data_IF_404995739679
#
_entry.id   IF_404995739679
#
_cell.length_a   1.000
_cell.length_b   1.000
_cell.length_c   1.000
_cell.angle_alpha   90.00
_cell.angle_beta   90.00
_cell.angle_gamma   90.00
#
_symmetry.space_group_name_H-M   'P 1'
#
loop_
_entity.id
_entity.type
_entity.pdbx_description
1 polymer ?
#
# COMPACT_ATOMS: atom_id res chain seq x y z
N UNK A 1 22.60 16.63 -13.51
CA UNK A 1 21.02 17.33 -13.18
C UNK A 1 21.10 18.73 -14.06
N UNK A 2 20.66 18.27 -15.15
CA UNK A 2 20.37 19.96 -15.69
C UNK A 2 19.33 19.43 -17.32
N UNK A 3 18.06 18.74 -16.36
CA UNK A 3 16.76 18.98 -17.15
C UNK A 3 15.55 19.32 -16.19
N UNK A 4 15.39 20.12 -15.91
CA UNK A 4 13.95 20.24 -15.00
C UNK A 4 12.75 20.02 -15.51
N UNK A 5 11.72 19.15 -15.31
CA UNK A 5 10.93 18.59 -15.59
C UNK A 5 10.09 19.39 -16.89
N UNK A 6 9.84 19.28 -17.85
CA UNK A 6 9.24 20.09 -18.88
C UNK A 6 7.98 19.46 -19.47
N UNK A 7 7.12 20.01 -19.55
CA UNK A 7 5.82 19.33 -20.29
C UNK A 7 5.71 18.57 -21.59
N UNK A 8 6.33 18.96 -22.50
CA UNK A 8 6.94 18.10 -23.58
C UNK A 8 6.83 16.76 -23.09
N UNK A 9 8.07 16.36 -21.90
CA UNK A 9 8.19 14.84 -21.65
C UNK A 9 7.04 14.38 -21.00
N UNK A 10 6.02 14.96 -20.65
CA UNK A 10 4.97 14.16 -20.01
C UNK A 10 4.71 12.69 -20.66
N UNK A 11 4.79 13.00 -22.05
CA UNK A 11 4.38 11.22 -22.61
C UNK A 11 5.39 10.14 -22.39
N UNK A 12 6.79 10.39 -21.96
CA UNK A 12 7.77 9.89 -21.95
C UNK A 12 7.15 8.94 -20.28
N UNK A 13 7.45 10.17 -19.66
CA UNK A 13 7.50 9.86 -18.15
C UNK A 13 6.44 9.39 -18.01
N UNK A 14 4.98 9.44 -18.32
CA UNK A 14 3.64 8.46 -18.21
C UNK A 14 4.10 6.96 -18.42
N UNK A 15 4.65 6.48 -19.12
CA UNK A 15 5.28 5.18 -19.91
C UNK A 15 6.42 5.11 -19.24
N UNK A 16 7.21 5.20 -18.05
CA UNK A 16 8.55 5.42 -18.02
C UNK A 16 8.71 6.16 -17.09
N UNK A 17 7.77 6.14 -15.51
CA UNK A 17 8.24 6.91 -14.34
C UNK A 17 9.05 6.71 -13.52
N UNK A 18 9.44 5.95 -13.12
CA UNK A 18 11.03 5.05 -13.13
C UNK A 18 11.94 5.46 -13.15
N UNK A 19 12.17 6.07 -14.62
CA UNK A 19 13.68 6.72 -15.30
C UNK A 19 14.11 8.28 -15.05
N UNK A 20 12.84 9.01 -14.00
CA UNK A 20 13.20 10.00 -13.56
C UNK A 20 13.76 10.17 -12.05
N UNK A 21 14.61 10.73 -11.76
CA UNK A 21 14.98 10.32 -10.03
C UNK A 21 13.90 11.17 -9.18
N UNK A 22 13.69 12.89 -10.06
CA UNK A 22 13.06 13.78 -9.20
C UNK A 22 11.50 13.03 -9.35
N UNK A 23 10.92 12.25 -10.01
CA UNK A 23 9.53 12.01 -10.42
C UNK A 23 9.26 11.05 -8.92
N UNK A 24 10.12 10.44 -8.03
CA UNK A 24 10.09 9.57 -7.26
C UNK A 24 10.20 9.95 -5.90
N UNK A 25 10.17 11.27 -6.17
CA UNK A 25 10.94 11.83 -4.55
C UNK A 25 9.80 13.07 -4.33
N UNK A 26 8.45 12.86 -3.34
CA UNK A 26 7.26 13.37 -3.37
C UNK A 26 7.32 14.55 -1.94
N UNK A 27 8.52 13.92 -0.92
CA UNK A 27 8.51 15.14 -0.19
C UNK A 27 8.91 16.38 -0.49
N UNK A 28 9.29 16.64 -1.86
CA UNK A 28 10.29 17.77 -1.86
C UNK A 28 9.14 19.02 -2.57
N UNK A 29 7.52 18.42 -2.75
CA UNK A 29 6.67 19.37 -3.60
C UNK A 29 5.67 19.19 -2.44
N UNK A 30 5.64 19.74 -0.93
CA UNK A 30 4.86 19.72 -0.04
C UNK A 30 3.90 20.86 -0.09
N UNK A 31 3.51 21.42 -0.93
CA UNK A 31 2.85 23.13 -1.51
C UNK A 31 1.85 22.16 -2.24
N UNK A 32 2.77 21.70 -3.65
CA UNK A 32 1.34 20.91 -4.62
C UNK A 32 0.85 19.68 -3.47
N UNK A 33 1.16 18.85 -2.86
CA UNK A 33 1.04 18.25 -1.48
C UNK A 33 -0.56 18.82 -1.14
N UNK A 34 -0.38 19.77 -0.35
CA UNK A 34 -1.33 20.43 0.14
C UNK A 34 -2.38 21.01 -0.73
N UNK A 35 -2.11 21.80 -1.58
CA UNK A 35 -3.61 21.57 -3.24
C UNK A 35 -3.76 20.59 -3.37
N UNK A 36 -3.34 19.69 -3.65
CA UNK A 36 -4.39 18.25 -4.15
C UNK A 36 -4.60 17.98 -2.81
N UNK A 37 -4.83 18.34 -2.13
CA UNK A 37 -5.34 17.85 -0.39
C UNK A 37 -6.38 18.86 -0.54
N UNK A 38 -6.25 19.96 -0.59
CA UNK A 38 -7.55 20.99 -0.93
C UNK A 38 -8.21 20.54 -2.48
N UNK A 39 -7.66 20.46 -3.33
CA UNK A 39 -8.70 19.46 -4.37
C UNK A 39 -9.37 18.53 -3.83
N UNK A 40 -9.03 17.48 -3.50
CA UNK A 40 -9.50 16.44 -2.80
C UNK A 40 -10.87 16.85 -1.51
N UNK A 41 -10.03 17.74 -0.87
CA UNK A 41 -11.14 18.15 0.30
C UNK A 41 -12.72 19.18 -0.45
N UNK A 42 -12.31 19.63 -1.65
CA UNK A 42 -13.37 20.42 -2.41
C UNK A 42 -14.62 19.71 -3.60
N UNK A 43 -13.51 18.38 -3.73
CA UNK A 43 -14.17 17.40 -4.50
C UNK A 43 -15.78 16.57 -3.36
N UNK A 44 -15.44 16.92 -2.19
CA UNK A 44 -16.12 16.35 -1.19
C UNK A 44 -15.45 15.04 -0.46
N UNK A 45 -13.69 14.89 -0.42
CA UNK A 45 -13.06 14.03 -0.11
C UNK A 45 -12.76 14.28 1.61
N UNK A 46 -12.78 13.63 2.42
CA UNK A 46 -13.04 13.53 3.87
C UNK A 46 -11.51 13.43 4.80
N UNK A 47 -11.05 11.84 4.15
CA UNK A 47 -10.05 10.95 4.80
C UNK A 47 -9.28 10.09 3.79
N UNK A 48 -8.06 10.18 3.99
CA UNK A 48 -6.76 9.48 3.30
C UNK A 48 -6.22 8.60 4.22
N UNK A 49 -6.05 7.44 4.09
CA UNK A 49 -4.91 6.42 4.65
C UNK A 49 -3.63 6.62 3.65
N UNK A 50 -2.69 7.09 4.37
CA UNK A 50 -1.69 7.06 3.96
C UNK A 50 -0.43 6.04 4.82
N UNK A 51 -0.58 5.19 3.56
CA UNK A 51 0.69 4.33 4.07
C UNK A 51 1.88 4.17 3.68
N UNK A 52 3.03 5.26 3.75
CA UNK A 52 4.41 5.51 4.04
C UNK A 52 4.60 4.72 5.40
N UNK A 53 5.25 3.66 4.83
CA UNK A 53 5.89 3.11 6.46
C UNK A 53 7.25 3.22 6.18
N UNK A 54 8.30 1.96 7.44
CA UNK A 54 9.36 2.20 7.91
C UNK A 54 10.17 1.43 6.23
N UNK A 55 10.95 2.23 5.50
CA UNK A 55 11.72 2.06 4.46
C UNK A 55 11.55 2.58 3.66
N UNK A 56 10.24 3.44 2.91
CA UNK A 56 9.82 4.46 2.21
C UNK A 56 9.77 5.75 2.43
N UNK A 57 10.52 5.94 3.91
CA UNK A 57 10.86 7.64 4.59
C UNK A 57 8.98 8.10 4.61
N UNK A 58 8.65 7.33 5.61
CA UNK A 58 7.16 8.33 6.33
C UNK A 58 7.62 9.22 7.16
N UNK A 59 6.85 10.40 6.64
CA UNK A 59 6.70 11.76 7.33
C UNK A 59 5.64 11.99 8.64
N UNK A 60 5.99 11.66 9.81
CA UNK A 60 4.30 11.76 10.45
C UNK A 60 4.73 13.24 10.83
N UNK A 61 5.65 14.06 10.94
CA UNK A 61 5.39 15.95 10.88
C UNK A 61 4.78 16.22 10.02
N UNK A 62 5.19 16.34 8.83
CA UNK A 62 4.41 16.88 7.67
C UNK A 62 3.02 16.04 7.65
N UNK A 63 2.69 14.97 7.42
CA UNK A 63 1.50 14.72 7.54
C UNK A 63 0.45 15.14 8.29
N UNK A 64 0.84 15.78 9.80
CA UNK A 64 0.17 16.34 10.87
C UNK A 64 -0.16 18.16 10.39
N UNK A 65 0.87 17.93 10.08
CA UNK A 65 0.79 19.72 9.17
C UNK A 65 -0.31 19.81 8.16
N UNK A 66 0.05 18.71 7.05
CA UNK A 66 -0.89 18.97 5.99
C UNK A 66 -2.69 18.77 6.51
N UNK A 67 -2.50 17.62 7.27
CA UNK A 67 -4.04 17.47 7.53
C UNK A 67 -4.48 18.66 8.39
N UNK A 68 -3.75 19.72 9.29
CA UNK A 68 -4.58 20.68 10.12
C UNK A 68 -4.70 21.77 8.95
N UNK A 69 -3.87 21.75 7.76
CA UNK A 69 -3.96 23.22 6.59
C UNK A 69 -4.96 22.62 6.08
N UNK A 70 -5.43 21.71 5.51
CA UNK A 70 -6.54 21.48 4.64
C UNK A 70 -7.85 21.22 5.09
N UNK A 71 -8.00 20.55 6.37
CA UNK A 71 -8.76 19.65 7.23
C UNK A 71 -9.54 18.39 6.55
N UNK A 72 -8.57 17.55 6.08
CA UNK A 72 -8.43 16.58 5.61
C UNK A 72 -8.38 15.73 6.68
N UNK A 73 -8.58 14.35 6.93
CA UNK A 73 -8.44 13.28 7.88
C UNK A 73 -7.06 12.23 7.37
N UNK A 74 -5.87 12.56 7.90
CA UNK A 74 -5.06 11.39 7.70
C UNK A 74 -4.80 10.12 8.40
N UNK A 75 -4.62 9.35 7.83
CA UNK A 75 -4.10 8.17 9.05
C UNK A 75 -3.23 7.56 8.43
N UNK A 76 -2.21 7.73 9.66
CA UNK A 76 -0.69 7.36 9.01
C UNK A 76 -0.51 5.58 9.24
N UNK A 77 -0.08 4.98 8.03
CA UNK A 77 0.01 3.67 8.33
C UNK A 77 1.25 2.93 9.22
N UNK A 78 1.59 1.92 10.19
CA UNK A 78 2.50 1.28 10.75
C UNK A 78 3.18 0.01 10.18
N UNK A 79 4.60 -0.26 10.64
CA UNK A 79 4.53 -1.61 10.33
C UNK A 79 6.21 -1.36 9.36
N UNK A 80 6.18 -2.07 8.15
CA UNK A 80 7.86 -2.09 7.60
C UNK A 80 7.23 -2.56 5.63
N UNK A 81 8.06 -1.98 5.08
CA UNK A 81 8.00 -2.50 3.42
C UNK A 81 8.66 -3.78 2.75
N UNK A 82 9.03 -3.85 1.94
CA UNK A 82 9.59 -4.95 1.03
C UNK A 82 11.12 -5.24 1.71
N UNK A 83 11.34 -5.95 1.49
CA UNK A 83 12.83 -6.86 2.16
C UNK A 83 13.61 -5.61 1.63
N UNK A 84 14.19 -5.09 0.23
CA UNK A 84 15.31 -4.45 -0.28
C UNK A 84 14.95 -3.29 0.78
N UNK A 85 14.23 -2.70 1.26
CA UNK A 85 14.28 -1.50 2.09
C UNK A 85 15.15 -1.61 3.65
N UNK A 86 14.27 -3.47 3.91
CA UNK A 86 15.20 -3.66 5.37
C UNK A 86 16.36 -3.15 5.57
N UNK A 87 16.71 -2.41 7.07
CA UNK A 87 17.87 -2.62 7.46
C UNK A 87 18.64 -3.76 8.02
N UNK A 88 20.26 -3.60 7.88
CA UNK A 88 20.45 -4.92 8.59
C UNK A 88 19.90 -5.10 10.19
N UNK A 89 19.44 -3.78 10.80
CA UNK A 89 19.08 -4.27 12.24
C UNK A 89 17.68 -5.03 12.16
N UNK A 90 16.68 -4.44 11.29
CA UNK A 90 15.52 -4.81 10.70
C UNK A 90 15.37 -6.21 10.72
N UNK A 91 16.43 -6.57 9.79
CA UNK A 91 16.84 -8.38 9.11
C UNK A 91 16.72 -9.05 10.51
N UNK A 92 17.55 -8.23 11.19
CA UNK A 92 18.32 -9.42 13.10
C UNK A 92 16.68 -9.40 13.54
N UNK A 93 16.16 -8.38 14.04
CA UNK A 93 15.08 -8.10 15.04
C UNK A 93 13.62 -9.84 14.94
N UNK A 94 13.85 -10.19 16.05
CA UNK A 94 12.66 -10.93 16.06
C UNK A 94 11.32 -10.65 15.89
N UNK A 95 10.33 -11.58 16.06
CA UNK A 95 8.89 -11.47 15.39
C UNK A 95 8.18 -11.11 16.59
N UNK A 96 8.99 -10.82 17.88
CA UNK A 96 8.41 -10.51 19.33
C UNK A 96 9.06 -9.12 18.99
N UNK A 97 9.80 -8.44 18.66
CA UNK A 97 10.69 -7.02 18.64
C UNK A 97 9.81 -6.61 17.58
N UNK A 98 9.48 -7.19 16.66
CA UNK A 98 8.81 -6.49 15.36
C UNK A 98 7.62 -6.15 15.79
N UNK A 99 6.79 -6.54 16.41
CA UNK A 99 5.44 -6.54 17.02
C UNK A 99 5.71 -5.38 17.44
N UNK A 100 6.05 -5.27 19.00
CA UNK A 100 6.46 -4.44 19.78
C UNK A 100 6.30 -3.04 19.14
N UNK A 101 7.50 -3.22 18.02
CA UNK A 101 7.67 -1.75 16.97
C UNK A 101 5.83 -1.21 16.69
N UNK A 102 5.34 -2.32 15.75
CA UNK A 102 4.04 -1.81 15.22
C UNK A 102 3.13 -1.48 16.51
N UNK A 103 3.32 -1.87 17.42
CA UNK A 103 1.70 -2.01 18.44
C UNK A 103 2.71 -0.80 19.28
N UNK A 104 3.78 -0.07 19.33
CA UNK A 104 4.31 1.02 19.61
C UNK A 104 3.77 2.28 19.16
N UNK A 105 3.99 1.96 17.43
CA UNK A 105 3.70 2.91 16.40
C UNK A 105 1.92 3.11 16.52
N UNK A 106 0.81 2.37 16.74
CA UNK A 106 -0.34 2.00 16.97
C UNK A 106 -1.05 3.26 18.42
N UNK A 107 -0.20 2.70 19.53
CA UNK A 107 -0.48 3.13 21.10
C UNK A 107 0.07 4.03 21.15
N UNK A 108 0.91 4.40 20.93
CA UNK A 108 2.02 5.63 21.97
C UNK A 108 3.00 6.12 20.86
N UNK A 109 2.90 6.01 19.79
CA UNK A 109 3.70 7.21 18.70
C UNK A 109 4.52 6.27 17.61
N UNK A 110 5.28 7.04 16.64
CA UNK A 110 5.51 6.08 15.71
C UNK A 110 6.63 7.49 15.21
N UNK A 111 8.32 7.11 14.99
CA UNK A 111 9.09 7.82 14.12
C UNK A 111 9.91 8.98 15.08
N UNK A 112 9.65 8.98 16.58
CA UNK A 112 9.85 9.40 17.54
C UNK A 112 9.29 11.07 18.16
N UNK A 113 7.92 10.52 17.41
CA UNK A 113 7.00 11.86 17.37
C UNK A 113 5.66 11.06 18.70
N UNK A 114 4.70 11.55 18.89
CA UNK A 114 3.97 11.39 19.74
C UNK A 114 2.69 11.39 18.34
N UNK A 115 2.73 10.78 17.18
CA UNK A 115 1.71 10.32 16.56
C UNK A 115 1.39 9.21 16.38
N UNK A 116 0.30 8.44 16.40
CA UNK A 116 0.06 7.71 16.28
C UNK A 116 -0.52 7.06 15.31
N UNK A 117 0.00 6.05 14.40
CA UNK A 117 -0.91 5.13 13.59
C UNK A 117 -2.11 4.58 13.61
N UNK A 118 -3.00 4.59 12.56
CA UNK A 118 -4.63 4.16 12.62
C UNK A 118 -4.32 2.89 11.87
N UNK A 119 -3.47 2.57 10.92
CA UNK A 119 -3.38 1.02 10.39
C UNK A 119 -2.42 0.39 10.60
N UNK A 120 -2.23 -1.01 10.12
CA UNK A 120 -0.81 -1.96 10.13
C UNK A 120 -0.69 -2.21 8.35
N UNK A 121 0.08 -0.73 7.92
CA UNK A 121 0.34 -1.38 6.24
C UNK A 121 1.10 0.50 6.16
N UNK A 122 1.24 0.25 4.98
CA UNK A 122 1.06 -1.31 3.94
C UNK A 122 2.61 -1.75 3.89
N UNK A 123 2.32 -3.27 4.98
CA UNK A 123 3.05 -4.62 5.09
C UNK A 123 3.61 -4.84 3.52
N UNK A 124 4.73 -4.71 3.07
CA UNK A 124 5.39 -5.14 1.81
C UNK A 124 6.16 -6.57 1.98
N UNK A 125 5.52 -6.96 0.62
CA UNK A 125 6.48 -8.50 -0.57
C UNK A 125 6.66 -8.25 -1.23
N UNK A 126 7.97 -9.13 -1.46
CA UNK A 126 8.30 -9.46 -2.30
C UNK A 126 7.81 -10.49 -3.05
N UNK A 127 8.72 -11.10 -4.43
CA UNK A 127 8.35 -12.91 -4.85
C UNK A 127 9.44 -13.50 -4.84
N UNK A 128 9.88 -14.52 -4.65
CA UNK A 128 9.31 -15.54 -3.26
C UNK A 128 9.77 -14.54 -1.61
N UNK A 129 8.44 -14.82 -0.75
CA UNK A 129 8.36 -13.70 0.15
C UNK A 129 9.88 -14.45 1.03
N UNK A 130 10.36 -13.41 1.40
CA UNK A 130 12.22 -13.49 2.17
C UNK A 130 11.94 -14.32 3.46
N UNK A 131 12.69 -14.60 4.03
CA UNK A 131 12.92 -14.98 5.65
C UNK A 131 12.20 -13.58 6.46
N UNK A 132 12.87 -12.09 5.97
CA UNK A 132 12.75 -10.78 6.78
C UNK A 132 11.40 -10.69 6.44
N UNK A 133 10.59 -11.06 5.37
CA UNK A 133 8.74 -10.38 5.09
C UNK A 133 8.39 -11.37 5.87
N UNK A 134 8.92 -12.75 5.75
CA UNK A 134 7.92 -13.31 7.07
C UNK A 134 8.16 -13.25 7.85
N UNK A 135 9.28 -12.83 8.39
CA UNK A 135 9.37 -12.49 10.17
C UNK A 135 7.80 -11.23 10.26
N UNK A 136 8.38 -10.15 9.19
CA UNK A 136 7.12 -8.83 9.34
C UNK A 136 5.63 -9.46 9.24
N UNK A 137 5.35 -10.31 8.40
CA UNK A 137 4.17 -10.79 8.04
C UNK A 137 3.87 -11.04 9.63
N UNK A 138 4.18 -12.39 10.31
CA UNK A 138 3.95 -13.07 11.43
C UNK A 138 3.98 -11.69 12.32
N UNK A 139 4.70 -10.92 12.55
CA UNK A 139 4.73 -9.72 13.34
C UNK A 139 3.29 -8.96 13.29
N UNK A 140 2.81 -8.87 12.04
CA UNK A 140 2.05 -7.95 11.65
C UNK A 140 0.75 -8.41 12.22
N UNK A 141 0.52 -9.96 12.31
CA UNK A 141 -0.58 -10.68 12.52
C UNK A 141 -0.55 -11.20 14.34
N UNK A 142 0.38 -10.79 14.82
CA UNK A 142 0.46 -10.84 16.46
C UNK A 142 0.16 -9.77 17.04
N UNK A 143 0.60 -8.31 16.38
CA UNK A 143 -0.43 -7.02 16.21
C UNK A 143 -1.46 -6.60 15.84
N UNK A 144 -1.65 -7.26 15.02
CA UNK A 144 -3.51 -6.97 14.93
C UNK A 144 -4.30 -8.10 15.89
N UNK A 145 -3.64 -9.08 16.15
CA UNK A 145 -4.68 -9.68 17.26
C UNK A 145 -4.62 -9.24 18.40
N UNK A 146 -3.82 -8.25 19.13
CA UNK A 146 -3.73 -7.07 19.65
C UNK A 146 -4.64 -6.12 19.84
N UNK A 147 -4.15 -5.78 18.57
CA UNK A 147 -5.35 -4.47 18.70
C UNK A 147 -6.29 -4.40 18.11
N UNK A 148 -7.19 -5.10 17.23
CA UNK A 148 -8.11 -5.58 16.20
C UNK A 148 -8.25 -4.21 15.14
N UNK A 149 -7.10 -4.09 14.69
CA UNK A 149 -6.68 -2.64 13.72
C UNK A 149 -6.56 -3.34 11.89
N UNK A 150 -7.09 -2.66 11.15
CA UNK A 150 -6.54 -3.72 9.69
C UNK A 150 -5.49 -3.16 9.50
N UNK A 151 -4.85 -4.42 8.41
CA UNK A 151 -3.94 -4.56 7.55
C UNK A 151 -3.70 -3.95 6.65
N UNK A 152 -3.08 -3.19 5.75
CA UNK A 152 -2.60 -3.43 4.49
C UNK A 152 -2.00 -3.89 3.99
N UNK A 153 -1.89 -5.11 3.08
CA UNK A 153 -0.45 -5.39 2.47
C UNK A 153 -0.12 -5.12 1.06
N UNK A 154 0.99 -5.16 0.59
CA UNK A 154 1.82 -5.31 -0.63
C UNK A 154 2.18 -6.04 -0.99
N UNK A 155 1.45 -7.14 -1.85
CA UNK A 155 1.90 -7.89 -2.44
C UNK A 155 3.09 -8.13 -3.42
N UNK A 156 4.12 -9.29 -3.77
CA UNK A 156 4.74 -9.69 -4.68
C UNK A 156 3.86 -9.92 -6.48
N UNK A 157 4.73 -9.44 -7.36
CA UNK A 157 3.91 -9.48 -8.46
C UNK A 157 3.29 -10.61 -9.21
N UNK A 158 3.67 -11.73 -8.73
CA UNK A 158 3.41 -12.86 -8.75
C UNK A 158 1.81 -13.11 -8.43
N UNK A 159 1.33 -13.80 -9.09
CA UNK A 159 -0.44 -14.44 -9.00
C UNK A 159 -0.44 -14.83 -7.74
N UNK A 160 0.46 -15.94 -7.45
CA UNK A 160 0.23 -16.34 -6.57
C UNK A 160 0.77 -15.77 -4.94
N UNK A 161 1.18 -14.82 -5.20
CA UNK A 161 1.87 -13.91 -3.63
C UNK A 161 0.42 -13.72 -3.13
N UNK A 162 -0.49 -12.84 -2.87
CA UNK A 162 -1.25 -12.85 -2.79
C UNK A 162 -1.62 -13.87 -1.38
N UNK A 163 -2.24 -14.78 -2.39
CA UNK A 163 -2.75 -15.70 -1.37
C UNK A 163 -2.03 -16.67 -0.49
N UNK A 164 -0.30 -16.48 -0.66
CA UNK A 164 0.62 -16.91 0.03
C UNK A 164 1.11 -15.85 1.56
N UNK A 165 0.36 -14.96 0.79
CA UNK A 165 0.57 -13.60 2.04
C UNK A 165 -0.74 -13.98 3.25
N UNK A 166 -1.94 -14.56 2.25
CA UNK A 166 -3.28 -14.85 3.15
C UNK A 166 -2.61 -16.10 4.41
N UNK A 167 -2.06 -17.28 3.32
CA UNK A 167 -1.78 -17.91 4.42
C UNK A 167 -1.00 -17.95 5.56
N UNK A 168 0.17 -17.15 5.41
CA UNK A 168 0.86 -16.74 6.60
C UNK A 168 0.68 -16.11 7.47
N UNK A 169 -0.76 -15.25 7.34
CA UNK A 169 -1.47 -14.17 8.19
C UNK A 169 -2.17 -14.99 9.11
N UNK A 170 -3.08 -16.22 8.35
CA UNK A 170 -3.83 -16.99 8.94
C UNK A 170 -3.10 -18.09 9.90
N UNK A 171 -1.96 -19.04 9.34
CA UNK A 171 -1.33 -19.52 10.34
C UNK A 171 -0.73 -18.94 11.77
N UNK A 172 -0.94 -17.89 11.36
CA UNK A 172 0.08 -16.85 12.61
C UNK A 172 -1.28 -16.29 13.63
N UNK A 173 -2.40 -16.70 13.28
CA UNK A 173 -3.78 -15.90 14.17
C UNK A 173 -4.47 -14.94 13.40
N UNK A 174 -3.98 -14.52 12.30
CA UNK A 174 -4.46 -13.28 11.92
C UNK A 174 -5.88 -13.44 11.44
N UNK A 175 -6.37 -11.94 11.03
CA UNK A 175 -8.11 -11.79 10.57
C UNK A 175 -8.00 -11.18 9.43
N UNK A 176 -8.41 -11.84 8.62
CA UNK A 176 -8.45 -11.63 7.32
C UNK A 176 -9.41 -10.68 6.82
N UNK A 177 -10.64 -11.13 7.84
CA UNK A 177 -12.02 -10.52 7.48
C UNK A 177 -11.17 -9.20 7.67
N UNK A 178 -10.51 -8.14 8.28
CA UNK A 178 -9.91 -6.77 8.58
C UNK A 178 -8.65 -7.10 7.76
N UNK A 179 -8.56 -7.66 6.56
CA UNK A 179 -7.29 -7.90 6.01
C UNK A 179 -7.39 -6.56 4.16
N UNK A 180 -6.83 -5.91 3.96
CA UNK A 180 -6.81 -5.60 3.00
C UNK A 180 -5.94 -5.40 1.87
N UNK A 181 -5.92 -6.38 0.48
CA UNK A 181 -5.26 -6.92 -0.23
C UNK A 181 -4.91 -5.97 -1.82
N UNK A 182 -3.75 -5.37 -1.38
CA UNK A 182 -3.21 -4.19 -2.69
C UNK A 182 -2.94 -4.79 -3.32
N UNK A 183 -3.33 -3.79 -4.89
CA UNK A 183 -2.63 -4.15 -6.46
C UNK A 183 -2.96 -5.48 -6.49
N UNK A 184 -4.15 -5.54 -6.39
CA UNK A 184 -4.87 -6.88 -7.61
C UNK A 184 -4.88 -6.45 -8.69
N UNK A 185 -5.28 -5.33 -8.79
CA UNK A 185 -5.56 -5.06 -10.55
C UNK A 185 -4.37 -4.96 -11.33
N UNK A 186 -2.72 -4.97 -10.79
CA UNK A 186 -1.74 -5.85 -11.95
C UNK A 186 -1.35 -7.26 -11.13
N UNK A 187 -2.01 -7.75 -10.80
CA UNK A 187 -1.54 -9.01 -10.00
C UNK A 187 -2.37 -10.36 -10.20
N UNK A 188 -3.61 -10.28 -10.11
CA UNK A 188 -4.34 -11.49 -10.66
C UNK A 188 -5.31 -11.04 -11.87
N UNK A 189 -5.38 -11.55 -12.79
CA UNK A 189 -6.59 -10.93 -14.23
C UNK A 189 -7.32 -12.16 -14.53
N UNK A 190 -6.26 -14.01 -14.22
CA UNK A 190 -7.59 -14.90 -14.65
C UNK A 190 -9.06 -14.45 -13.18
N UNK A 191 -10.05 -14.67 -13.89
CA UNK A 191 -11.30 -14.68 -13.02
C UNK A 191 -11.36 -15.42 -12.16
N UNK A 192 -10.99 -16.71 -12.64
CA UNK A 192 -11.25 -18.39 -11.31
C UNK A 192 -10.43 -17.86 -10.36
N UNK A 193 -9.29 -17.41 -10.60
CA UNK A 193 -8.04 -17.33 -9.29
C UNK A 193 -8.35 -16.34 -8.50
N UNK A 194 -9.22 -15.16 -8.87
CA UNK A 194 -9.62 -14.08 -8.46
C UNK A 194 -10.48 -14.18 -7.88
N UNK A 195 -11.41 -14.93 -7.57
CA UNK A 195 -12.54 -15.71 -7.04
C UNK A 195 -12.34 -16.45 -6.35
N UNK A 196 -11.14 -17.51 -6.60
CA UNK A 196 -10.31 -18.12 -5.43
C UNK A 196 -9.98 -17.60 -4.13
N UNK A 197 -8.94 -16.56 -4.60
CA UNK A 197 -8.50 -15.47 -4.11
C UNK A 197 -10.02 -14.72 -2.98
N UNK A 198 -10.66 -14.37 -3.29
CA UNK A 198 -11.29 -13.27 -3.28
C UNK A 198 -12.37 -14.25 -1.73
N UNK A 199 -12.54 -15.83 -2.45
CA UNK A 199 -13.16 -16.69 -1.15
C UNK A 199 -12.51 -16.32 0.36
N UNK A 200 -10.85 -15.87 0.26
CA UNK A 200 -10.09 -15.73 1.23
C UNK A 200 -11.01 -15.20 2.30
N UNK A 201 -11.74 -14.24 1.84
CA UNK A 201 -12.48 -13.29 2.83
C UNK A 201 -11.70 -11.94 3.10
N UNK A 202 -10.59 -11.31 2.32
CA UNK A 202 -9.99 -10.39 2.33
C UNK A 202 -10.36 -9.29 1.86
N UNK A 203 -10.42 -7.51 2.30
CA UNK A 203 -10.62 -6.86 1.07
C UNK A 203 -10.05 -7.25 -0.24
N UNK A 204 -10.59 -6.40 -1.12
CA UNK A 204 -9.62 -6.52 -2.48
C UNK A 204 -10.09 -5.37 -3.08
N UNK A 205 -8.16 -4.56 -2.92
CA UNK A 205 -7.79 -3.70 -3.18
C UNK A 205 -7.49 -2.99 -4.55
N UNK A 206 -8.41 -1.82 -5.49
CA UNK A 206 -7.43 -1.92 -6.97
C UNK A 206 -7.43 -0.44 -6.82
N UNK A 207 -6.09 -0.16 -6.55
CA UNK A 207 -5.15 1.14 -5.95
C UNK A 207 -4.53 2.00 -6.74
N UNK A 208 -4.42 1.33 -8.38
CA UNK A 208 -3.55 1.75 -9.19
C UNK A 208 -5.04 2.38 -10.41
N UNK A 209 -5.79 3.17 -9.83
CA UNK A 209 -6.51 4.22 -10.50
C UNK A 209 -6.00 5.39 -11.33
N UNK A 210 -5.86 5.77 -12.41
CA UNK A 210 -5.35 6.78 -13.15
C UNK A 210 -3.57 5.91 -13.44
N UNK A 211 -2.92 4.77 -12.97
CA UNK A 211 -1.78 4.98 -13.42
C UNK A 211 -2.04 3.71 -14.79
N UNK A 212 -1.84 4.18 -15.97
CA UNK A 212 -1.42 2.98 -17.05
C UNK A 212 -0.52 3.37 -17.60
N UNK A 213 0.07 2.40 -17.94
CA UNK A 213 1.46 1.88 -18.25
C UNK A 213 1.55 0.77 -19.34
N UNK A 214 2.37 1.40 -20.54
CA UNK A 214 2.44 -0.23 -21.92
C UNK A 214 3.82 -0.59 -21.09
N UNK A 215 4.13 -1.42 -21.28
CA UNK A 215 5.40 -2.33 -20.60
C UNK A 215 5.45 -1.72 -18.69
N UNK A 216 4.87 -2.67 -18.34
CA UNK A 216 4.74 -2.65 -16.61
C UNK A 216 6.51 -2.96 -16.44
N UNK A 217 7.06 -1.73 -15.84
CA UNK A 217 8.77 -2.77 -16.00
C UNK A 217 8.80 -3.62 -14.68
N UNK A 218 8.25 -3.84 -14.25
CA UNK A 218 8.40 -4.57 -12.61
C UNK A 218 8.11 -5.67 -12.99
N UNK A 219 6.78 -5.95 -14.17
CA UNK A 219 6.35 -7.47 -14.90
C UNK A 219 6.11 -7.34 -16.49
N UNK A 220 7.21 -7.29 -17.35
CA UNK A 220 7.45 -7.41 -18.44
C UNK A 220 6.10 -8.31 -19.39
N UNK A 221 5.57 -8.96 -18.69
CA UNK A 221 4.49 -9.94 -19.01
C UNK A 221 3.07 -9.13 -19.02
N UNK A 222 2.95 -7.86 -18.52
CA UNK A 222 2.07 -7.77 -18.34
C UNK A 222 1.71 -6.13 -18.61
N UNK A 223 0.85 -5.36 -19.57
CA UNK A 223 0.77 -4.07 -19.36
C UNK A 223 -0.19 -3.58 -18.36
N UNK A 224 0.39 -2.61 -17.63
CA UNK A 224 -0.88 -2.10 -16.55
C UNK A 224 -2.28 -1.51 -17.37
N UNK A 225 -3.27 -2.03 -16.52
CA UNK A 225 -4.72 -2.11 -16.86
C UNK A 225 -5.19 -0.99 -17.11
N UNK A 226 -6.05 -0.16 -18.14
CA UNK A 226 -7.00 0.53 -18.14
C UNK A 226 -7.79 1.11 -16.47
N UNK A 227 -8.05 1.99 -16.92
CA UNK A 227 -9.06 2.41 -16.12
C UNK A 227 -10.27 1.75 -16.24
N UNK A 228 -10.72 1.83 -17.06
CA UNK A 228 -12.03 0.54 -17.99
C UNK A 228 -11.68 -0.54 -17.69
N UNK A 229 -10.79 -1.52 -17.90
CA UNK A 229 -10.48 -2.51 -17.33
C UNK A 229 -10.58 -3.18 -15.95
N UNK A 230 -10.50 -1.82 -15.20
CA UNK A 230 -10.31 -1.82 -13.80
C UNK A 230 -11.73 -2.03 -13.46
N UNK A 231 -12.39 -1.15 -14.18
CA UNK A 231 -14.27 -0.63 -14.10
C UNK A 231 -14.54 -1.79 -14.53
N UNK A 232 -14.62 -2.80 -15.69
CA UNK A 232 -15.12 -3.77 -15.86
C UNK A 232 -14.61 -5.39 -14.64
N UNK A 233 -13.37 -5.53 -13.72
CA UNK A 233 -13.21 -5.98 -13.48
C UNK A 233 -13.82 -5.98 -11.88
N UNK A 234 -14.19 -4.54 -11.66
CA UNK A 234 -14.95 -4.47 -10.31
C UNK A 234 -16.47 -4.74 -10.82
N UNK A 235 -16.88 -4.41 -11.75
CA UNK A 235 -18.12 -4.94 -11.97
C UNK A 235 -18.65 -6.30 -12.15
N UNK A 236 -17.37 -7.25 -12.46
CA UNK A 236 -17.40 -8.30 -11.89
C UNK A 236 -17.28 -8.90 -11.01
N UNK A 237 -16.72 -8.45 -10.13
CA UNK A 237 -16.79 -8.66 -8.17
C UNK A 237 -18.29 -8.39 -7.86
N UNK A 238 -18.66 -7.07 -8.06
CA UNK A 238 -19.69 -7.02 -7.42
C UNK A 238 -20.96 -7.58 -8.32
N UNK A 239 -21.15 -8.28 -9.51
CA UNK A 239 -21.90 -9.41 -9.56
C UNK A 239 -21.81 -10.63 -8.87
N UNK A 240 -20.72 -11.32 -8.97
CA UNK A 240 -20.23 -12.15 -8.08
C UNK A 240 -20.40 -12.23 -6.24
N UNK A 241 -20.78 -10.70 -5.68
CA UNK A 241 -21.29 -11.12 -4.50
C UNK A 241 -19.97 -10.26 -3.25
N UNK A 242 -19.11 -9.85 -4.26
CA UNK A 242 -18.34 -9.23 -3.43
C UNK A 242 -18.24 -7.71 -2.87
N UNK A 243 -18.97 -6.70 -3.43
CA UNK A 243 -19.45 -5.38 -3.09
C UNK A 243 -18.89 -4.69 -2.08
N UNK A 244 -19.01 -5.30 -0.56
CA UNK A 244 -18.55 -4.95 0.10
C UNK A 244 -17.25 -5.22 1.28
N UNK A 245 -16.74 -5.92 -0.45
CA UNK A 245 -15.18 -6.29 -0.42
C UNK A 245 -14.21 -5.40 -1.10
N UNK A 246 -14.54 -4.37 -1.73
CA UNK A 246 -13.78 -3.76 -2.98
C UNK A 246 -13.56 -2.46 -2.73
N UNK A 247 -12.42 -2.50 -2.51
CA UNK A 247 -11.37 -0.91 -2.20
C UNK A 247 -11.21 -0.14 -3.62
N UNK A 248 -10.82 0.85 -3.30
CA UNK A 248 -10.43 1.43 -4.58
C UNK A 248 -9.23 2.88 -4.00
N UNK A 249 -8.32 2.67 -4.86
CA UNK A 249 -7.82 4.24 -4.27
C UNK A 249 -6.60 4.38 -6.09
N UNK A 250 -5.58 4.96 -5.52
CA UNK A 250 -4.82 5.82 -6.48
C UNK A 250 -3.06 5.38 -6.63
N UNK A 251 -2.68 4.84 -5.36
CA UNK A 251 -1.36 4.86 -5.04
C UNK A 251 -0.54 5.79 -5.81
N UNK A 252 -0.64 7.06 -5.34
CA UNK A 252 0.35 8.52 -5.71
C UNK A 252 1.54 8.46 -5.51
#
# INVERSE_FOLDING_TARGET
>A
AENPFQVQHMHWLKQNPYSCRENLFLQQEVSALRDELLAYKKAGGGTIVENTTTGIDRDLPTLRQLAKDTGVHIVAGAGFYVDSTHTVATKKMSVEKLTDIIVSEVLHGADGTDIRCGVIGEIGTGWPITESETKVLRATAYAQAQLGCPIIIHPGRNTAAPAEVVRILQETGGDISKTVMSHLDRTIFDEEELLEFASLGSYLEYDLFGTEMLNYPFNLDVDMPSDSQRVKALAFLVKEGYEDRLLVAHDI
#
